data_IF_903072716700
#
_entry.id   IF_903072716700
#
_cell.length_a   1.000
_cell.length_b   1.000
_cell.length_c   1.000
_cell.angle_alpha   90.00
_cell.angle_beta   90.00
_cell.angle_gamma   90.00
#
_symmetry.space_group_name_H-M   'P 1'
#
loop_
_entity.id
_entity.type
_entity.pdbx_description
1 polymer ?
#
# COMPACT_ATOMS: atom_id res chain seq x y z
N UNK A 1 23.39 -3.79 0.20
CA UNK A 1 25.26 -3.67 -0.15
C UNK A 1 25.70 -2.34 -0.24
N UNK A 2 27.05 -2.31 -0.54
CA UNK A 2 27.87 -1.03 -0.78
C UNK A 2 27.21 -0.38 -2.15
N UNK A 3 26.43 -1.06 -3.38
CA UNK A 3 25.72 -0.51 -3.98
C UNK A 3 24.64 -0.19 -3.83
N UNK A 4 24.09 -0.11 -2.76
CA UNK A 4 22.57 0.18 -2.27
C UNK A 4 21.77 -1.09 -2.67
N UNK A 5 21.68 -1.78 -2.95
CA UNK A 5 20.84 -3.10 -3.22
C UNK A 5 20.59 -3.57 -1.76
N UNK A 6 19.07 -4.09 -1.72
CA UNK A 6 18.45 -4.64 -0.87
C UNK A 6 18.94 -6.37 -0.60
N UNK A 7 19.71 -6.28 0.05
CA UNK A 7 20.06 -7.95 0.51
C UNK A 7 19.45 -8.99 1.25
N UNK A 8 19.21 -8.52 2.43
CA UNK A 8 18.60 -8.76 3.46
C UNK A 8 17.39 -8.42 4.22
N UNK A 9 16.23 -8.55 5.14
CA UNK A 9 15.34 -7.85 5.58
C UNK A 9 14.79 -8.78 7.13
N UNK A 10 14.57 -7.87 8.05
CA UNK A 10 13.87 -8.12 9.30
C UNK A 10 12.72 -7.70 9.64
N UNK A 11 11.85 -8.22 9.83
CA UNK A 11 10.36 -7.66 10.53
C UNK A 11 9.79 -7.97 11.60
N UNK A 12 9.61 -7.10 12.42
CA UNK A 12 8.73 -7.69 13.84
C UNK A 12 7.87 -6.97 14.02
N UNK A 13 7.25 -7.98 14.13
CA UNK A 13 5.34 -7.65 14.06
C UNK A 13 4.64 -8.16 15.52
N UNK A 14 3.98 -6.86 15.96
CA UNK A 14 3.02 -6.99 16.96
C UNK A 14 1.88 -7.25 17.21
N UNK A 15 0.85 -8.12 17.22
CA UNK A 15 -0.55 -8.25 17.06
C UNK A 15 -1.24 -8.70 17.71
N UNK A 16 -2.48 -8.01 17.69
CA UNK A 16 -3.95 -8.69 18.61
C UNK A 16 -4.19 -10.29 18.83
N UNK A 17 -4.38 -10.82 19.83
CA UNK A 17 -5.22 -12.01 20.15
C UNK A 17 -5.91 -12.32 20.75
N UNK A 18 -6.96 -12.53 20.52
CA UNK A 18 -8.41 -13.18 21.95
C UNK A 18 -7.84 -14.20 22.61
N UNK A 19 -6.96 -15.45 22.59
CA UNK A 19 -6.60 -16.19 23.07
C UNK A 19 -5.16 -15.78 23.56
N UNK A 20 -3.92 -15.17 23.38
CA UNK A 20 -2.91 -14.93 22.93
C UNK A 20 -1.82 -15.77 22.15
N UNK A 21 -2.79 -16.73 21.35
CA UNK A 21 -2.08 -17.74 20.41
C UNK A 21 -2.47 -17.56 19.32
N UNK A 22 -3.77 -16.78 18.50
CA UNK A 22 -3.87 -16.56 17.67
C UNK A 22 -4.35 -15.18 17.28
N UNK A 23 -3.35 -14.56 15.85
CA UNK A 23 -3.93 -13.16 16.09
C UNK A 23 -5.13 -13.31 15.27
N UNK A 24 -5.88 -11.88 15.59
CA UNK A 24 -7.07 -11.10 14.81
C UNK A 24 -7.27 -11.63 13.82
N UNK A 25 -8.45 -11.18 13.02
CA UNK A 25 -8.59 -11.22 11.42
C UNK A 25 -7.26 -10.15 10.96
N UNK A 26 -6.92 -10.36 9.96
CA UNK A 26 -5.87 -9.40 9.38
C UNK A 26 -4.58 -9.19 10.27
N UNK A 27 -4.65 -9.77 11.50
CA UNK A 27 -3.46 -9.47 12.27
C UNK A 27 -2.36 -10.11 11.86
N UNK A 28 -2.42 -11.19 10.73
CA UNK A 28 -1.01 -12.29 10.93
C UNK A 28 -0.28 -11.93 10.11
N UNK A 29 1.49 -11.75 9.82
CA UNK A 29 2.01 -11.66 8.97
C UNK A 29 2.11 -13.20 8.51
N UNK A 30 2.13 -13.34 7.34
CA UNK A 30 2.09 -14.41 6.45
C UNK A 30 3.72 -14.65 5.78
N UNK A 31 4.06 -15.93 5.66
CA UNK A 31 5.22 -16.26 5.34
C UNK A 31 5.25 -16.10 3.71
N UNK A 32 6.78 -15.84 3.08
CA UNK A 32 6.63 -15.34 1.63
C UNK A 32 5.80 -14.21 1.06
N UNK A 33 5.25 -13.25 1.96
CA UNK A 33 4.55 -12.05 1.41
C UNK A 33 5.51 -11.35 1.13
N UNK A 34 5.92 -10.54 -0.03
CA UNK A 34 6.90 -9.22 -0.54
C UNK A 34 7.06 -8.29 0.45
N UNK A 35 8.59 -8.05 0.87
CA UNK A 35 9.08 -8.51 -0.26
C UNK A 35 10.28 -10.13 0.67
N UNK A 36 9.47 -10.48 1.32
CA UNK A 36 10.55 -11.67 2.42
C UNK A 36 10.42 -12.76 0.86
N UNK A 37 9.85 -13.04 -0.17
CA UNK A 37 10.34 -13.96 -0.77
C UNK A 37 11.13 -13.36 -2.09
N UNK A 38 11.52 -12.21 -2.08
CA UNK A 38 12.21 -11.60 -3.80
C UNK A 38 13.75 -11.55 -3.06
N UNK A 39 13.74 -11.44 -1.40
CA UNK A 39 15.07 -11.43 -0.46
C UNK A 39 15.83 -12.79 -0.07
N UNK A 40 16.81 -12.55 -0.99
CA UNK A 40 17.94 -14.19 -0.13
C UNK A 40 18.06 -14.22 1.17
N UNK A 41 18.12 -13.53 2.12
CA UNK A 41 17.85 -13.37 3.93
C UNK A 41 16.41 -12.42 4.30
N UNK A 42 15.69 -13.09 4.67
CA UNK A 42 14.33 -13.01 5.91
C UNK A 42 14.43 -13.50 6.63
N UNK A 43 13.82 -12.48 7.96
CA UNK A 43 13.53 -13.02 9.37
C UNK A 43 12.07 -12.12 9.56
N UNK A 44 11.16 -12.96 9.63
CA UNK A 44 9.92 -11.95 10.05
C UNK A 44 9.49 -12.85 11.69
N UNK A 45 9.25 -12.13 12.14
CA UNK A 45 9.15 -12.24 13.59
C UNK A 45 7.75 -11.68 13.86
N UNK A 46 6.62 -12.60 14.76
CA UNK A 46 5.07 -11.95 15.02
C UNK A 46 5.15 -12.70 16.48
N UNK A 47 4.71 -11.35 17.53
CA UNK A 47 4.18 -11.45 18.54
C UNK A 47 2.63 -11.18 18.91
N UNK A 48 1.73 -11.94 19.09
CA UNK A 48 0.45 -11.85 19.84
C UNK A 48 0.30 -11.77 21.30
N UNK A 49 0.10 -10.02 21.63
CA UNK A 49 -0.99 -9.90 22.43
C UNK A 49 -2.24 -10.21 23.32
N UNK A 50 -2.69 -10.78 24.54
CA UNK A 50 -4.04 -10.38 24.45
C UNK A 50 -4.58 -9.47 24.40
N UNK A 51 -5.74 -9.75 23.54
CA UNK A 51 -6.64 -8.13 23.15
C UNK A 51 -8.20 -8.60 22.97
N UNK A 52 -8.71 -8.01 23.95
CA UNK A 52 -10.45 -8.65 24.26
C UNK A 52 -11.37 -8.13 23.39
N UNK A 53 -11.10 -6.44 22.84
CA UNK A 53 -11.99 -5.80 21.86
C UNK A 53 -12.26 -6.83 20.58
N UNK A 54 -12.81 -6.98 20.07
CA UNK A 54 -13.62 -7.88 18.76
C UNK A 54 -13.38 -7.06 18.10
N UNK A 55 -12.29 -7.83 17.11
CA UNK A 55 -11.54 -7.58 15.52
C UNK A 55 -11.81 -8.61 14.62
N UNK A 56 -12.35 -8.06 12.97
CA UNK A 56 -12.61 -8.18 12.10
C UNK A 56 -12.19 -8.21 11.00
N UNK A 57 -12.83 -8.68 9.99
CA UNK A 57 -11.80 -8.66 8.24
C UNK A 57 -12.44 -6.92 8.64
N UNK A 58 -11.57 -6.65 7.78
CA UNK A 58 -11.18 -5.18 6.96
C UNK A 58 -10.82 -5.48 5.34
N UNK A 59 -11.10 -4.39 4.57
CA UNK A 59 -10.54 -5.17 3.40
C UNK A 59 -8.90 -5.14 3.14
N UNK A 60 -8.69 -6.48 2.58
CA UNK A 60 -7.52 -6.75 2.40
C UNK A 60 -7.23 -6.72 3.53
N UNK A 61 -7.08 -7.88 4.50
CA UNK A 61 -7.31 -8.09 5.88
C UNK A 61 -5.45 -8.78 5.71
N UNK A 62 -4.80 -7.92 6.59
CA UNK A 62 -3.20 -8.30 6.62
C UNK A 62 -2.67 -7.09 5.78
N UNK A 63 -2.63 -7.49 4.13
CA UNK A 63 -2.17 -6.75 3.56
C UNK A 63 -2.43 -5.26 3.69
N UNK A 64 -3.83 -4.66 4.07
CA UNK A 64 -3.86 -3.09 4.40
C UNK A 64 -3.18 -2.39 5.51
N UNK A 65 -1.80 -3.46 6.36
CA UNK A 65 -1.50 -3.03 7.40
C UNK A 65 -0.14 -3.17 7.10
N UNK A 66 0.16 -4.58 6.10
CA UNK A 66 1.78 -5.02 5.55
C UNK A 66 2.25 -3.87 4.01
N UNK A 67 0.86 -3.72 3.86
CA UNK A 67 1.41 -2.72 2.40
C UNK A 67 2.32 -1.23 2.82
N UNK A 68 1.44 -0.88 3.85
CA UNK A 68 2.00 0.45 4.36
C UNK A 68 3.51 0.61 4.65
N UNK A 69 3.74 -0.33 5.72
CA UNK A 69 5.07 -0.60 6.78
C UNK A 69 5.92 -0.90 5.80
N UNK A 70 6.27 -2.03 4.44
CA UNK A 70 6.79 -2.90 3.61
C UNK A 70 7.33 -1.86 2.42
N UNK A 71 6.02 -0.82 1.83
CA UNK A 71 6.63 -0.11 0.71
C UNK A 71 7.33 1.14 1.00
N UNK A 72 6.34 1.82 2.18
CA UNK A 72 6.91 2.97 2.76
C UNK A 72 8.86 3.03 2.99
N UNK A 73 8.94 1.90 3.69
CA UNK A 73 10.58 1.18 4.58
C UNK A 73 11.55 0.96 2.72
N UNK A 74 10.82 0.56 1.82
CA UNK A 74 11.23 0.12 0.73
C UNK A 74 12.14 1.40 -0.08
N UNK A 75 10.87 2.41 -0.15
CA UNK A 75 11.41 3.95 -0.17
C UNK A 75 12.24 4.37 0.28
N UNK A 76 12.31 4.44 2.23
CA UNK A 76 13.35 5.03 2.65
C UNK A 76 14.77 4.25 2.47
N UNK A 77 14.47 2.86 2.12
CA UNK A 77 15.82 2.26 1.78
C UNK A 77 16.50 2.88 0.10
N UNK A 78 15.55 3.46 -0.69
CA UNK A 78 16.04 3.91 -1.94
C UNK A 78 16.33 5.31 -1.68
N UNK A 79 15.94 5.76 -1.14
CA UNK A 79 16.05 7.09 -0.63
C UNK A 79 17.59 7.39 0.35
N UNK A 80 17.43 6.33 1.26
CA UNK A 80 18.96 6.70 1.89
C UNK A 80 20.03 5.79 0.97
N UNK A 81 19.89 4.93 -0.17
CA UNK A 81 20.86 4.34 -1.09
C UNK A 81 20.99 6.08 -2.38
N UNK A 82 20.62 7.07 -2.22
CA UNK A 82 20.70 7.96 -3.30
C UNK A 82 19.99 7.06 -4.58
N UNK A 83 18.92 6.31 -4.93
CA UNK A 83 18.30 5.99 -6.08
C UNK A 83 16.79 6.08 -6.03
N UNK A 84 16.61 5.85 -7.58
CA UNK A 84 15.18 5.78 -7.73
C UNK A 84 14.35 4.47 -7.15
N UNK A 85 13.37 5.14 -6.33
CA UNK A 85 12.18 3.89 -6.44
C UNK A 85 12.11 2.96 -7.26
N UNK A 86 11.47 3.48 -8.09
CA UNK A 86 11.25 2.86 -9.49
C UNK A 86 11.91 1.83 -10.04
N UNK A 87 13.09 2.14 -10.23
CA UNK A 87 14.68 1.73 -9.88
C UNK A 87 14.72 0.20 -9.02
N UNK A 88 14.38 0.81 -7.56
CA UNK A 88 14.82 -0.39 -6.63
C UNK A 88 13.56 -1.54 -6.65
N UNK A 89 12.49 -0.77 -7.06
CA UNK A 89 11.59 -1.92 -6.85
C UNK A 89 11.62 -3.36 -8.04
N UNK A 90 12.07 -2.84 -9.65
CA UNK A 90 12.53 -3.37 -10.42
C UNK A 90 13.74 -4.29 -10.65
N UNK A 91 14.40 -3.82 -9.56
CA UNK A 91 15.91 -4.48 -9.28
C UNK A 91 15.51 -5.86 -8.45
N UNK A 92 14.64 -5.33 -6.49
CA UNK A 92 14.10 -6.47 -5.92
C UNK A 92 13.30 -7.02 -6.91
N UNK A 93 12.53 -7.34 -7.92
CA UNK A 93 11.66 -8.06 -8.73
C UNK A 93 12.49 -8.97 -9.71
N UNK A 94 13.44 -8.46 -10.13
CA UNK A 94 14.80 -8.97 -11.21
C UNK A 94 14.10 -9.89 -11.98
N UNK A 95 14.72 -11.29 -12.49
CA UNK A 95 14.42 -12.14 -13.82
C UNK A 95 12.73 -12.45 -13.50
N UNK A 96 11.39 -12.64 -14.59
CA UNK A 96 10.38 -12.66 -14.47
C UNK A 96 10.29 -14.41 -13.92
N UNK A 97 10.04 -14.58 -13.03
CA UNK A 97 9.78 -15.72 -12.42
C UNK A 97 8.65 -15.79 -11.25
N UNK A 98 8.16 -16.96 -10.95
CA UNK A 98 6.92 -17.44 -9.79
C UNK A 98 7.68 -17.78 -8.71
N UNK A 99 7.73 -16.69 -7.25
CA UNK A 99 7.95 -17.03 -5.61
C UNK A 99 7.52 -18.63 -5.80
N UNK A 100 6.70 -18.91 -5.71
CA UNK A 100 6.75 -20.48 -5.71
C UNK A 100 5.63 -21.03 -6.81
N UNK A 101 6.86 -22.03 -7.26
CA UNK A 101 6.48 -22.18 -9.41
C UNK A 101 5.33 -23.74 -8.95
N UNK A 102 5.02 -23.53 -9.51
CA UNK A 102 3.14 -24.67 -10.05
C UNK A 102 2.24 -23.42 -9.51
N UNK A 103 1.99 -22.96 -8.38
CA UNK A 103 1.44 -22.01 -7.66
C UNK A 103 0.84 -20.58 -8.10
N UNK A 104 -0.57 -20.84 -9.05
CA UNK A 104 -0.73 -19.42 -9.77
C UNK A 104 -1.02 -18.53 -8.84
N UNK A 105 -1.49 -18.51 -7.61
CA UNK A 105 -1.85 -17.53 -6.88
C UNK A 105 -0.48 -16.99 -5.94
N UNK A 106 0.68 -17.49 -6.01
CA UNK A 106 1.77 -16.84 -5.60
C UNK A 106 2.17 -15.60 -6.50
N UNK A 107 3.03 -14.62 -6.07
CA UNK A 107 3.32 -13.77 -6.57
C UNK A 107 4.63 -14.00 -7.81
N UNK A 108 3.60 -13.67 -9.17
CA UNK A 108 5.04 -13.75 -10.23
C UNK A 108 5.53 -12.20 -10.65
N UNK A 109 7.41 -12.17 -10.68
CA UNK A 109 7.78 -11.34 -10.43
C UNK A 109 7.66 -10.14 -11.97
N UNK A 110 7.80 -10.94 -12.79
CA UNK A 110 7.41 -10.36 -13.93
C UNK A 110 5.83 -9.70 -14.15
N UNK A 111 5.42 -10.07 -13.75
CA UNK A 111 3.44 -9.23 -13.83
C UNK A 111 4.00 -8.34 -12.65
N UNK A 112 4.81 -8.10 -11.61
CA UNK A 112 4.81 -6.91 -10.65
C UNK A 112 5.69 -5.81 -11.60
N UNK A 113 6.78 -6.53 -12.47
CA UNK A 113 7.75 -4.96 -13.05
C UNK A 113 6.62 -4.85 -13.98
N UNK A 114 5.43 -5.78 -14.50
CA UNK A 114 4.60 -5.21 -15.31
C UNK A 114 4.28 -3.75 -15.11
N UNK A 115 3.24 -4.14 -14.24
CA UNK A 115 2.33 -3.14 -13.34
C UNK A 115 3.15 -2.30 -12.83
N UNK A 116 3.92 -1.80 -12.13
CA UNK A 116 5.14 -0.79 -11.51
C UNK A 116 5.40 0.08 -13.21
N UNK A 117 5.92 -1.17 -13.89
CA UNK A 117 6.12 0.17 -15.30
C UNK A 117 4.95 0.36 -15.71
N UNK A 118 3.65 -0.11 -15.80
CA UNK A 118 2.65 0.32 -17.09
C UNK A 118 2.35 1.94 -15.50
N UNK A 119 1.80 1.33 -14.43
CA UNK A 119 1.33 2.94 -13.69
C UNK A 119 2.75 4.12 -13.31
N UNK A 120 3.91 3.65 -13.58
CA UNK A 120 4.85 4.67 -13.67
C UNK A 120 4.77 5.53 -14.66
N UNK A 121 4.74 4.90 -16.15
CA UNK A 121 4.72 5.60 -17.34
C UNK A 121 3.38 6.00 -17.50
N UNK A 122 1.97 5.86 -17.09
CA UNK A 122 0.72 6.58 -16.79
C UNK A 122 0.93 7.83 -16.02
N UNK A 123 1.41 8.13 -15.25
CA UNK A 123 1.70 8.89 -14.08
C UNK A 123 2.59 9.84 -14.75
N UNK A 124 3.55 9.72 -16.19
CA UNK A 124 4.72 10.55 -16.22
C UNK A 124 5.76 10.54 -15.05
N UNK A 125 5.62 9.14 -14.33
CA UNK A 125 7.37 9.14 -13.44
C UNK A 125 8.46 9.63 -13.72
N UNK A 126 9.11 10.66 -13.14
CA UNK A 126 10.29 11.27 -13.65
C UNK A 126 10.12 12.65 -13.84
N UNK A 127 8.81 13.68 -14.54
CA UNK A 127 8.59 14.52 -15.01
C UNK A 127 8.75 15.66 -14.12
N UNK A 128 9.07 16.81 -14.27
CA UNK A 128 8.85 18.14 -13.49
C UNK A 128 8.09 17.70 -12.60
N UNK A 129 8.12 18.10 -11.25
CA UNK A 129 6.88 18.92 -10.90
C UNK A 129 6.94 20.40 -9.82
N UNK A 130 5.97 20.95 -9.61
CA UNK A 130 6.01 21.88 -8.73
C UNK A 130 6.58 21.64 -7.30
N UNK A 131 6.98 22.98 -7.05
CA UNK A 131 7.61 23.03 -5.52
C UNK A 131 6.57 22.81 -4.92
N UNK A 132 6.80 22.03 -3.58
CA UNK A 132 5.78 21.19 -2.68
C UNK A 132 4.74 20.32 -3.26
N UNK A 133 5.17 19.53 -4.75
CA UNK A 133 4.33 18.66 -4.91
C UNK A 133 4.96 17.70 -5.54
N UNK A 134 4.88 16.39 -5.63
CA UNK A 134 5.65 15.15 -5.66
C UNK A 134 4.47 14.24 -6.63
N UNK A 135 5.35 13.05 -6.68
CA UNK A 135 4.65 11.37 -7.14
C UNK A 135 5.44 10.56 -6.09
N UNK A 136 4.58 9.97 -5.60
CA UNK A 136 5.19 8.57 -5.05
C UNK A 136 4.95 7.57 -5.57
N UNK A 137 4.69 6.10 -5.52
CA UNK A 137 5.03 4.92 -5.99
C UNK A 137 4.71 3.93 -5.20
N UNK A 138 4.04 3.00 -5.31
CA UNK A 138 4.28 1.91 -4.24
C UNK A 138 3.29 0.38 -5.12
N UNK A 139 3.84 -0.72 -4.27
CA UNK A 139 3.41 -2.04 -5.50
C UNK A 139 2.80 -2.68 -4.11
N UNK A 140 1.83 -3.68 -4.63
CA UNK A 140 1.47 -4.72 -3.83
C UNK A 140 1.16 -5.90 -4.34
N UNK A 141 1.26 -6.93 -3.92
CA UNK A 141 1.05 -8.29 -4.15
C UNK A 141 -0.37 -8.84 -3.31
N UNK A 142 -1.44 -8.83 -3.50
CA UNK A 142 -2.04 -9.53 -2.64
C UNK A 142 -3.17 -10.29 -3.45
N UNK A 143 -4.27 -11.71 -2.80
CA UNK A 143 -5.21 -12.15 -3.31
C UNK A 143 -5.37 -12.59 -4.53
N UNK A 144 -3.99 -12.75 -5.17
CA UNK A 144 -3.34 -13.28 -6.64
C UNK A 144 -3.34 -12.04 -7.61
N UNK A 145 -3.14 -10.82 -7.12
CA UNK A 145 -3.80 -9.68 -7.82
C UNK A 145 -2.44 -8.61 -7.51
N UNK A 146 -2.14 -8.31 -8.77
CA UNK A 146 -1.00 -6.96 -8.89
C UNK A 146 -0.69 -5.88 -9.33
N UNK A 147 -1.06 -5.20 -7.94
CA UNK A 147 -1.21 -3.62 -8.15
C UNK A 147 -0.17 -2.50 -7.81
N UNK A 148 -0.53 -1.88 -8.62
CA UNK A 148 0.87 -0.83 -8.57
C UNK A 148 -0.13 0.62 -8.68
N UNK A 149 0.49 1.71 -7.74
CA UNK A 149 -0.55 2.86 -7.70
C UNK A 149 0.84 4.14 -7.36
N UNK A 150 0.67 5.14 -8.16
CA UNK A 150 1.44 6.43 -8.67
C UNK A 150 0.31 7.74 -7.55
N UNK A 151 0.83 8.12 -6.64
CA UNK A 151 0.02 9.51 -6.25
C UNK A 151 0.43 10.09 -6.65
N UNK A 152 -0.06 11.14 -6.97
CA UNK A 152 -0.15 12.63 -7.04
C UNK A 152 -0.34 13.79 -6.08
N UNK A 153 0.49 13.93 -5.29
CA UNK A 153 0.58 15.01 -4.43
C UNK A 153 1.03 16.21 -3.74
N UNK A 154 0.09 17.24 -3.21
CA UNK A 154 0.90 18.72 -2.93
C UNK A 154 0.81 18.75 -2.03
N UNK A 155 1.36 19.42 -0.74
CA UNK A 155 1.22 19.75 0.62
C UNK A 155 2.14 21.18 0.72
N UNK A 156 0.77 21.96 1.11
CA UNK A 156 0.78 23.27 1.55
C UNK A 156 0.77 23.24 2.80
N UNK A 157 1.07 24.84 3.37
CA UNK A 157 1.23 24.98 4.43
C UNK A 157 0.26 24.55 5.40
N UNK A 158 1.11 24.18 6.70
CA UNK A 158 0.10 23.47 7.98
C UNK A 158 -0.05 22.01 7.63
N UNK A 159 0.83 21.43 6.80
CA UNK A 159 0.58 19.80 6.33
C UNK A 159 -0.84 19.83 6.25
N UNK A 160 -1.28 20.67 5.11
CA UNK A 160 -2.46 20.31 4.51
C UNK A 160 -2.05 19.67 2.84
N UNK A 161 -2.61 18.48 2.75
CA UNK A 161 -2.52 17.32 1.74
C UNK A 161 -3.83 18.11 0.34
N UNK A 162 -3.13 18.24 -0.73
CA UNK A 162 -4.22 17.45 -1.66
C UNK A 162 -3.79 16.31 -2.71
N UNK A 163 -4.45 14.93 -3.11
CA UNK A 163 -4.10 14.31 -4.31
C UNK A 163 -4.38 14.49 -4.89
N UNK A 164 -4.26 15.03 -6.10
CA UNK A 164 -4.75 15.38 -7.06
C UNK A 164 -4.88 14.29 -8.28
N UNK A 165 -4.34 12.96 -8.52
CA UNK A 165 -4.48 12.18 -8.86
C UNK A 165 -4.11 10.78 -8.36
N UNK A 166 -4.69 9.88 -8.93
CA UNK A 166 -3.91 8.50 -8.07
C UNK A 166 -3.63 7.46 -9.44
N UNK A 167 -2.78 7.21 -10.51
CA UNK A 167 -2.91 6.49 -11.31
C UNK A 167 -2.39 4.78 -10.99
N UNK A 168 -3.65 4.07 -11.05
CA UNK A 168 -3.30 2.64 -10.68
C UNK A 168 -3.18 1.53 -11.87
N UNK A 169 -2.19 0.75 -11.90
CA UNK A 169 -2.41 -0.54 -12.69
C UNK A 169 -2.24 -1.72 -12.51
N UNK A 170 -3.10 -2.88 -12.97
CA UNK A 170 -3.76 -3.90 -12.39
C UNK A 170 -3.34 -4.98 -13.54
N UNK A 171 -2.49 -6.63 -12.71
CA UNK A 171 -3.06 -7.74 -13.45
C UNK A 171 -3.81 -8.54 -12.90
N UNK A 172 -4.85 -8.97 -12.66
CA UNK A 172 -5.67 -10.09 -12.23
C UNK A 172 -6.17 -10.85 -13.25
N UNK A 173 -5.21 -10.85 -14.54
CA UNK A 173 -5.61 -11.72 -15.53
C UNK A 173 -6.84 -11.10 -16.15
N UNK A 174 -7.68 -11.66 -17.38
CA UNK A 174 -8.56 -10.81 -18.37
C UNK A 174 -9.73 -10.54 -17.49
N UNK A 175 -10.50 -9.19 -17.98
CA UNK A 175 -11.35 -8.50 -17.12
C UNK A 175 -12.46 -8.87 -17.77
N UNK A 176 -13.10 -9.54 -16.67
CA UNK A 176 -14.43 -10.45 -17.20
C UNK A 176 -15.69 -9.03 -17.29
N UNK A 177 -15.97 -8.18 -16.57
CA UNK A 177 -16.57 -6.85 -16.21
C UNK A 177 -16.15 -5.75 -16.45
N UNK A 178 -15.47 -4.64 -17.02
CA UNK A 178 -14.59 -3.81 -17.64
C UNK A 178 -15.17 -2.57 -16.16
N UNK A 179 -16.18 -2.33 -16.10
CA UNK A 179 -17.17 -1.46 -15.70
C UNK A 179 -16.75 -1.77 -13.66
N UNK A 180 -16.79 -2.71 -13.63
CA UNK A 180 -16.55 -3.44 -12.05
C UNK A 180 -16.19 -3.84 -11.82
N UNK A 181 -14.66 -3.88 -12.40
CA UNK A 181 -13.20 -3.96 -12.14
C UNK A 181 -12.75 -2.38 -11.95
N UNK A 182 -13.11 -1.37 -12.82
CA UNK A 182 -13.00 -0.02 -12.53
C UNK A 182 -13.29 0.45 -11.00
N UNK A 183 -14.79 0.40 -10.88
CA UNK A 183 -15.00 0.79 -9.71
C UNK A 183 -14.82 -0.13 -8.48
N UNK A 184 -14.24 -1.51 -8.71
CA UNK A 184 -13.43 -1.71 -7.43
C UNK A 184 -12.19 -1.05 -7.23
N UNK A 185 -11.20 -0.94 -8.05
CA UNK A 185 -10.16 -0.18 -7.89
C UNK A 185 -10.53 1.51 -7.05
N UNK A 186 -11.35 1.92 -7.87
CA UNK A 186 -11.60 3.56 -7.47
C UNK A 186 -12.18 3.88 -6.37
N UNK A 187 -12.79 2.11 -5.94
CA UNK A 187 -13.44 2.45 -4.53
C UNK A 187 -12.18 1.95 -3.38
N UNK A 188 -11.88 1.31 -3.65
CA UNK A 188 -10.42 0.82 -2.95
C UNK A 188 -9.23 1.79 -2.55
N UNK A 189 -9.34 2.82 -3.71
CA UNK A 189 -8.33 4.04 -3.38
C UNK A 189 -9.30 4.98 -2.89
N UNK A 190 -10.23 5.05 -2.71
CA UNK A 190 -11.25 5.82 -1.72
C UNK A 190 -11.29 5.35 -0.85
N UNK A 191 -11.61 4.33 -0.17
CA UNK A 191 -11.87 3.56 0.85
C UNK A 191 -10.30 3.47 2.14
N UNK A 192 -9.00 3.58 1.10
CA UNK A 192 -7.85 3.78 1.60
C UNK A 192 -7.47 4.97 1.97
N UNK A 193 -7.86 6.14 1.17
CA UNK A 193 -7.62 7.06 1.31
C UNK A 193 -8.20 7.71 2.43
N UNK A 194 -9.59 6.99 2.94
CA UNK A 194 -10.27 7.75 3.65
C UNK A 194 -9.84 7.32 5.17
N UNK A 195 -9.72 6.13 5.14
CA UNK A 195 -9.25 4.78 6.12
C UNK A 195 -7.27 5.94 6.55
N UNK A 196 -6.37 6.14 5.68
CA UNK A 196 -4.86 6.66 5.89
C UNK A 196 -5.67 8.40 6.58
N UNK A 197 -6.38 9.06 6.35
CA UNK A 197 -6.10 10.08 6.70
C UNK A 197 -6.76 10.56 7.82
N UNK A 198 -7.86 9.73 8.60
CA UNK A 198 -8.52 10.43 9.94
C UNK A 198 -9.26 9.52 10.53
N UNK A 199 -9.39 7.83 10.10
CA UNK A 199 -10.02 7.29 10.90
C UNK A 199 -9.34 6.10 11.67
N UNK A 200 -10.13 6.67 13.00
CA UNK A 200 -9.48 5.94 14.09
C UNK A 200 -10.46 5.18 14.93
N UNK A 201 -10.64 4.11 15.93
CA UNK A 201 -11.43 3.76 17.06
C UNK A 201 -10.58 3.67 18.49
N UNK A 202 -10.45 4.85 19.23
CA UNK A 202 -9.61 4.95 19.83
C UNK A 202 -10.63 4.63 21.44
N UNK A 203 -9.91 4.10 22.70
CA UNK A 203 -10.29 3.76 23.98
C UNK A 203 -9.95 4.47 25.01
N UNK A 204 -11.42 5.05 25.74
CA UNK A 204 -10.71 5.34 26.91
C UNK A 204 -11.33 4.29 28.14
N UNK A 205 -10.53 4.20 29.02
CA UNK A 205 -11.04 3.12 30.17
C UNK A 205 -12.14 1.91 29.69
N UNK A 206 -11.43 1.59 28.58
CA UNK A 206 -12.17 0.45 28.28
C UNK A 206 -13.32 0.60 26.75
N UNK A 207 -13.80 1.90 26.77
CA UNK A 207 -14.92 1.85 25.90
C UNK A 207 -14.53 2.41 24.79
N UNK A 208 -14.94 2.44 23.80
CA UNK A 208 -14.60 3.40 22.58
C UNK A 208 -15.25 4.30 22.23
N UNK A 209 -14.26 5.49 21.84
CA UNK A 209 -14.62 7.36 22.11
C UNK A 209 -15.62 7.28 20.96
N UNK A 210 -15.19 7.18 19.87
CA UNK A 210 -16.05 7.43 18.61
C UNK A 210 -17.33 6.67 18.22
N UNK A 211 -18.42 7.30 18.16
CA UNK A 211 -19.74 6.56 18.38
C UNK A 211 -20.38 6.98 17.05
N UNK A 212 -19.99 7.85 16.17
CA UNK A 212 -20.85 7.86 14.84
C UNK A 212 -19.66 8.72 13.68
N UNK A 213 -20.08 8.62 12.57
CA UNK A 213 -18.96 9.76 11.82
C UNK A 213 -18.97 11.31 11.82
N UNK A 214 -19.21 11.73 12.65
CA UNK A 214 -18.38 13.25 13.46
C UNK A 214 -17.36 12.58 14.19
N UNK A 215 -16.75 12.00 14.78
CA UNK A 215 -16.12 11.51 15.23
C UNK A 215 -15.22 10.43 14.67
N UNK A 216 -15.38 9.70 13.63
CA UNK A 216 -15.04 8.96 12.54
C UNK A 216 -15.01 9.37 11.42
N UNK A 217 -14.60 10.53 10.61
CA UNK A 217 -14.67 10.71 9.98
C UNK A 217 -14.37 9.77 8.59
N UNK A 218 -15.56 10.03 7.56
CA UNK A 218 -15.33 9.60 5.82
C UNK A 218 -14.63 10.41 5.30
N UNK A 219 -14.13 10.25 3.86
CA UNK A 219 -13.90 10.63 2.83
C UNK A 219 -15.01 11.61 2.01
N UNK A 220 -14.86 13.08 1.59
CA UNK A 220 -16.14 13.15 1.05
C UNK A 220 -16.06 13.75 -0.26
N UNK A 221 -16.63 13.77 -1.23
CA UNK A 221 -16.51 13.77 -2.37
C UNK A 221 -15.72 14.81 -2.87
N UNK A 222 -15.52 15.73 -2.48
CA UNK A 222 -14.72 16.76 -2.51
C UNK A 222 -13.19 16.73 -2.39
N UNK A 223 -12.86 15.89 -1.38
CA UNK A 223 -11.66 15.28 -1.34
C UNK A 223 -11.33 14.03 -2.34
N UNK A 224 -12.28 13.59 -3.01
CA UNK A 224 -11.74 12.69 -4.00
C UNK A 224 -11.00 12.49 -5.09
N UNK A 225 -9.59 12.30 -5.08
CA UNK A 225 -8.76 12.56 -6.34
C UNK A 225 -9.22 12.10 -7.67
N UNK A 226 -8.56 12.61 -8.89
CA UNK A 226 -9.09 12.05 -10.22
C UNK A 226 -8.39 10.60 -10.09
N UNK A 227 -8.75 9.16 -10.36
CA UNK A 227 -8.19 7.91 -10.53
C UNK A 227 -8.23 7.47 -11.91
N UNK A 228 -7.05 7.41 -12.04
CA UNK A 228 -7.16 6.56 -13.59
C UNK A 228 -6.72 5.36 -13.38
N UNK A 229 -7.00 4.08 -14.20
CA UNK A 229 -7.21 2.50 -14.04
C UNK A 229 -6.54 2.03 -15.53
N UNK A 230 -5.66 1.25 -15.27
CA UNK A 230 -4.84 0.36 -16.36
C UNK A 230 -4.90 -0.67 -15.65
N UNK A 231 -5.45 -1.59 -17.52
CA UNK A 231 -5.46 -2.97 -16.58
C UNK A 231 -4.39 -3.81 -17.68
N UNK A 232 -3.53 -4.79 -16.91
CA UNK A 232 -2.71 -5.53 -18.27
C UNK A 232 -3.51 -6.60 -17.93
N UNK A 233 -4.44 -7.12 -19.49
CA UNK A 233 -5.43 -8.19 -19.35
C UNK A 233 -3.78 -9.15 -19.78
N UNK A 234 -3.47 -10.07 -19.09
CA UNK A 234 -2.34 -11.12 -19.35
C UNK A 234 -3.81 -12.27 -19.15
N UNK A 235 -2.73 -13.49 -20.04
CA UNK A 235 -3.25 -15.19 -20.63
C UNK A 235 -3.00 -15.69 -18.80
N UNK A 236 -2.77 -14.81 -18.24
CA UNK A 236 -3.18 -15.66 -16.39
C UNK A 236 -4.89 -15.81 -16.03
N UNK A 237 -4.81 -17.14 -15.05
CA UNK A 237 -6.27 -17.23 -14.55
C UNK A 237 -6.69 -16.33 -13.75
N UNK A 238 -7.95 -15.61 -14.14
CA UNK A 238 -8.68 -14.33 -13.41
C UNK A 238 -8.22 -14.46 -12.46
N UNK A 239 -8.24 -13.17 -11.10
CA UNK A 239 -8.27 -13.06 -10.25
C UNK A 239 -9.22 -12.29 -9.24
N UNK A 240 -9.43 -12.51 -8.01
CA UNK A 240 -10.30 -11.34 -7.77
C UNK A 240 -9.51 -10.24 -7.52
N UNK A 241 -10.50 -8.76 -7.83
CA UNK A 241 -10.27 -7.30 -7.60
C UNK A 241 -10.86 -6.98 -6.49
N UNK A 242 -11.50 -7.36 -5.44
CA UNK A 242 -12.17 -7.08 -4.79
C UNK A 242 -11.33 -5.95 -3.56
N UNK A 243 -9.93 -6.51 -3.51
CA UNK A 243 -9.41 -6.39 -2.31
C UNK A 243 -8.33 -5.39 -2.78
N UNK A 244 -7.28 -6.23 -3.98
CA UNK A 244 -5.64 -5.79 -3.99
C UNK A 244 -5.85 -4.23 -4.35
N UNK A 245 -6.39 -3.28 -4.65
CA UNK A 245 -5.85 -2.21 -4.90
C UNK A 245 -6.32 -0.69 -3.68
N UNK A 246 -6.28 -1.20 -2.51
CA UNK A 246 -6.16 -0.38 -1.11
C UNK A 246 -4.83 -0.70 -0.75
N UNK A 247 -4.16 -1.78 -0.11
CA UNK A 247 -2.86 -1.47 0.21
C UNK A 247 -1.57 -0.75 -0.37
N UNK A 248 -1.38 -0.69 -1.81
CA UNK A 248 -0.55 0.45 -2.05
C UNK A 248 -0.69 1.67 -2.50
N UNK A 249 -1.74 2.08 -1.87
CA UNK A 249 -2.54 3.82 -1.91
C UNK A 249 -1.68 4.25 -0.69
N UNK A 250 -1.79 4.14 0.46
CA UNK A 250 -1.35 5.02 1.25
C UNK A 250 0.44 5.25 1.64
N UNK A 251 1.15 3.89 1.24
CA UNK A 251 2.49 3.91 0.93
C UNK A 251 2.49 5.00 -0.31
N UNK A 252 1.96 4.93 -1.50
CA UNK A 252 1.73 5.96 -2.17
C UNK A 252 2.14 7.12 -2.07
N UNK A 253 0.74 7.11 -1.46
CA UNK A 253 0.61 8.78 -0.89
C UNK A 253 1.72 9.48 -0.02
N UNK A 254 2.17 8.82 0.83
CA UNK A 254 3.09 8.97 1.93
C UNK A 254 4.38 8.96 1.37
N UNK A 255 4.91 7.94 0.72
CA UNK A 255 5.69 8.53 -0.67
C UNK A 255 5.98 9.49 -1.36
N UNK A 256 4.93 10.23 -1.71
CA UNK A 256 4.66 11.68 -2.21
C UNK A 256 5.06 12.91 -1.24
N UNK A 257 4.35 12.63 -0.31
CA UNK A 257 4.10 13.66 0.84
C UNK A 257 6.00 13.49 0.94
N UNK A 258 6.54 12.60 1.83
CA UNK A 258 7.98 12.49 1.78
C UNK A 258 8.61 12.95 0.72
N UNK A 259 9.17 12.28 -0.88
CA UNK A 259 9.52 13.71 -1.57
C UNK A 259 8.85 14.88 -1.88
N UNK A 260 8.04 15.19 -1.62
CA UNK A 260 7.88 17.12 -1.72
C UNK A 260 7.97 17.51 -0.03
N UNK A 261 8.20 16.85 1.19
CA UNK A 261 8.35 17.64 1.82
C UNK A 261 9.73 17.50 3.11
N UNK A 262 10.56 16.04 2.95
CA UNK A 262 11.36 15.34 3.82
C UNK A 262 10.67 14.89 4.80
N UNK A 263 9.12 15.03 4.94
CA UNK A 263 9.11 14.56 6.47
C UNK A 263 8.56 13.27 6.31
N UNK A 264 8.70 12.07 6.90
CA UNK A 264 8.33 10.73 6.53
C UNK A 264 7.43 10.33 7.88
N UNK A 265 6.08 9.83 7.62
CA UNK A 265 5.15 9.59 8.17
C UNK A 265 5.40 7.91 8.51
N UNK A 266 5.39 7.61 9.69
CA UNK A 266 5.12 5.90 10.13
C UNK A 266 4.16 5.60 10.95
N UNK A 267 3.39 6.35 11.05
CA UNK A 267 1.94 6.22 12.01
C UNK A 267 0.87 6.58 10.94
N UNK A 268 -0.16 5.92 11.24
CA UNK A 268 -1.23 6.31 10.81
C UNK A 268 -2.33 5.94 12.02
N UNK A 269 -3.49 6.63 11.40
CA UNK A 269 -4.06 7.56 10.49
C UNK A 269 -2.87 8.90 10.57
N UNK A 270 -2.88 9.58 9.24
CA UNK A 270 -1.39 10.90 9.19
C UNK A 270 -2.15 12.05 10.00
N UNK A 271 -3.52 11.97 10.36
CA UNK A 271 -3.77 13.00 11.22
C UNK A 271 -3.28 13.14 12.80
N UNK A 272 -2.65 11.62 13.30
CA UNK A 272 -1.60 11.95 13.73
C UNK A 272 -0.33 12.59 14.00
N UNK A 273 0.02 12.52 12.95
CA UNK A 273 1.55 13.43 12.44
C UNK A 273 0.60 14.93 12.05
N UNK A 274 -0.27 15.32 12.07
CA UNK A 274 -0.62 16.74 11.80
C UNK A 274 -1.07 17.02 10.71
N UNK A 275 -1.33 15.64 9.63
CA UNK A 275 -1.88 16.07 8.50
C UNK A 275 -2.97 16.23 8.01
N UNK A 276 -3.69 16.80 7.33
CA UNK A 276 -5.08 16.97 6.56
C UNK A 276 -5.25 16.86 5.08
N UNK A 277 -6.56 16.60 4.75
CA UNK A 277 -6.78 17.02 3.61
C UNK A 277 -7.43 18.09 3.51
N UNK A 278 -7.10 19.20 2.16
CA UNK A 278 -7.69 20.36 1.63
C UNK A 278 -9.19 19.95 0.85
#
# INVERSE_FOLDING_TARGET
DAEGRITAGRARFTTCSRDGQRPVSGGSLRPGVFPAGVLDNCRYEQTALEWRTPCGPWRAPGSNVFGFVEQSFIHELAVAAGRDHLEVLLEMFGEPRWLAEGNPRALHTGRAAGVVKLAAEKAGWGREMPEGRALGLAFYFSHAGHIAEVADVSVAAGRQITVHRVTAAADVGPIINLSGAENQVQGSIVDGLSTMLGQSVTFEKGRVEQSNFDAYPMLRMANTPAIEVHFIESDYPPTGLGEPALPPLAPAVCNAIFTATGHRIRTMPIANEGYSIA
#
